data_IF_252105206853
#
_entry.id   IF_252105206853
#
_cell.length_a   1.000
_cell.length_b   1.000
_cell.length_c   1.000
_cell.angle_alpha   90.00
_cell.angle_beta   90.00
_cell.angle_gamma   90.00
#
_symmetry.space_group_name_H-M   'P 1'
#
loop_
_entity.id
_entity.type
_entity.pdbx_description
1 polymer ?
#
# COMPACT_ATOMS: atom_id res chain seq x y z
N UNK A 1 5.44 20.59 -13.24
CA UNK A 1 4.87 20.07 -12.34
C UNK A 1 3.45 19.62 -11.72
N UNK A 2 3.00 18.86 -11.99
CA UNK A 2 1.83 18.18 -12.75
C UNK A 2 1.15 18.19 -11.87
N UNK A 3 1.77 17.43 -10.14
CA UNK A 3 1.22 17.18 -9.04
C UNK A 3 1.14 17.99 -7.45
N UNK A 4 0.52 18.33 -7.08
CA UNK A 4 0.93 19.43 -6.04
C UNK A 4 0.96 18.65 -4.52
N UNK A 5 0.23 17.10 -4.89
CA UNK A 5 0.35 16.02 -3.15
C UNK A 5 0.63 15.24 -3.74
N UNK A 6 1.37 14.16 -3.34
CA UNK A 6 1.24 12.78 -3.48
C UNK A 6 0.62 11.84 -1.68
N UNK A 7 -0.52 11.21 -2.29
CA UNK A 7 -0.84 10.31 -1.67
C UNK A 7 0.07 8.81 -1.12
N UNK A 8 0.05 8.29 -0.34
CA UNK A 8 0.81 7.02 -0.26
C UNK A 8 -0.20 5.68 0.56
N UNK A 9 -0.21 4.68 0.03
CA UNK A 9 -0.58 3.18 0.64
C UNK A 9 0.64 3.07 1.93
N UNK A 10 0.23 2.40 2.80
CA UNK A 10 1.37 2.25 4.12
C UNK A 10 1.67 0.47 3.59
N UNK A 11 1.19 -0.27 3.71
CA UNK A 11 1.47 -1.79 3.42
C UNK A 11 2.17 -2.18 2.36
N UNK A 12 3.09 -2.36 2.03
CA UNK A 12 3.70 -2.85 0.85
C UNK A 12 4.40 -1.70 -0.01
N UNK A 13 3.88 -0.50 0.47
CA UNK A 13 4.27 0.86 -0.43
C UNK A 13 5.31 1.35 0.22
N UNK A 14 5.20 2.01 1.78
CA UNK A 14 5.82 2.93 2.44
C UNK A 14 6.48 1.90 3.12
N UNK A 15 6.50 0.98 3.87
CA UNK A 15 6.55 0.10 5.07
C UNK A 15 6.42 -1.62 4.31
N UNK A 16 7.72 -2.47 4.89
CA UNK A 16 7.68 -3.59 4.83
C UNK A 16 7.22 -4.75 5.45
N UNK A 17 6.11 -4.84 4.87
CA UNK A 17 5.08 -5.36 5.49
C UNK A 17 4.42 -6.73 5.73
N UNK A 18 5.33 -7.09 3.85
CA UNK A 18 5.14 -8.80 3.29
C UNK A 18 5.80 -9.66 4.37
N UNK A 19 6.57 -9.97 5.05
CA UNK A 19 7.10 -10.68 5.88
C UNK A 19 6.09 -11.19 7.06
N UNK A 20 5.93 -9.80 7.66
CA UNK A 20 4.91 -9.97 8.77
C UNK A 20 3.06 -10.76 8.25
N UNK A 21 2.87 -10.08 6.99
CA UNK A 21 1.91 -10.65 6.58
C UNK A 21 2.07 -12.19 5.91
N UNK A 22 2.98 -12.61 5.44
CA UNK A 22 3.24 -14.23 5.16
C UNK A 22 3.47 -14.60 6.23
N UNK A 23 4.20 -14.48 7.88
CA UNK A 23 4.19 -15.00 9.15
C UNK A 23 2.68 -15.47 9.73
N UNK A 24 1.61 -14.22 9.53
CA UNK A 24 0.47 -13.96 10.01
C UNK A 24 -0.62 -15.42 9.20
N UNK A 25 -0.14 -15.41 8.10
CA UNK A 25 -1.14 -16.50 7.49
C UNK A 25 -0.37 -17.82 7.54
N UNK A 26 0.80 -18.05 7.70
CA UNK A 26 1.00 -19.05 8.36
C UNK A 26 0.72 -19.61 9.51
N UNK A 27 0.45 -18.52 10.96
CA UNK A 27 -0.14 -19.18 12.19
C UNK A 27 -1.10 -19.46 11.81
N UNK A 28 -1.92 -18.53 10.53
CA UNK A 28 -3.34 -19.73 10.70
C UNK A 28 -3.71 -20.34 9.63
N UNK A 29 -2.89 -21.01 8.74
CA UNK A 29 -2.67 -22.03 7.90
C UNK A 29 -2.31 -23.24 9.17
N UNK A 30 -1.40 -23.00 9.95
CA UNK A 30 -1.58 -23.85 10.87
C UNK A 30 -2.36 -24.37 12.28
N UNK A 31 -3.17 -23.43 12.32
CA UNK A 31 -4.22 -23.60 13.14
C UNK A 31 -5.79 -23.89 12.39
N UNK A 32 -6.19 -23.49 11.00
CA UNK A 32 -7.09 -24.06 10.19
C UNK A 32 -6.74 -25.11 9.22
N UNK A 33 -5.40 -25.23 9.21
CA UNK A 33 -5.16 -26.73 8.69
C UNK A 33 -5.23 -26.09 6.93
N UNK A 34 -4.84 -25.01 6.26
CA UNK A 34 -4.67 -24.26 5.16
C UNK A 34 -3.48 -24.59 4.29
N UNK A 35 -2.66 -24.39 3.28
CA UNK A 35 -1.43 -24.85 2.94
C UNK A 35 -0.72 -23.38 3.19
N UNK A 36 0.29 -23.39 3.69
CA UNK A 36 1.03 -21.98 4.48
C UNK A 36 1.76 -21.67 3.10
N UNK A 37 2.38 -20.36 3.04
CA UNK A 37 3.06 -20.25 2.04
C UNK A 37 4.51 -20.10 2.44
N UNK A 38 5.12 -20.68 1.52
CA UNK A 38 6.54 -21.25 1.60
C UNK A 38 7.50 -20.31 0.60
N UNK A 39 6.76 -19.73 -0.28
CA UNK A 39 7.55 -19.00 -1.20
C UNK A 39 6.82 -17.63 -1.40
N UNK A 40 7.38 -16.29 -0.84
CA UNK A 40 6.55 -14.92 -1.29
C UNK A 40 6.36 -14.47 -1.92
N UNK A 41 7.45 -14.82 -3.05
CA UNK A 41 7.60 -14.15 -4.58
C UNK A 41 6.26 -14.66 -5.33
N UNK A 42 6.16 -16.26 -4.97
CA UNK A 42 5.09 -17.08 -5.87
C UNK A 42 3.92 -16.44 -6.08
N UNK A 43 3.83 -15.77 -4.47
CA UNK A 43 1.94 -15.35 -4.50
C UNK A 43 1.83 -13.70 -4.85
N UNK A 44 2.74 -13.00 -5.22
CA UNK A 44 2.56 -12.13 -5.93
C UNK A 44 2.29 -11.49 -6.96
N UNK A 45 2.24 -12.78 -8.21
CA UNK A 45 1.83 -13.06 -9.36
C UNK A 45 0.49 -13.39 -9.43
N UNK A 46 -0.01 -14.26 -7.95
CA UNK A 46 -1.71 -14.56 -8.12
C UNK A 46 -2.75 -13.60 -8.10
N UNK A 47 -3.78 -13.52 -8.30
CA UNK A 47 -4.81 -13.23 -8.76
C UNK A 47 -5.55 -13.21 -6.98
N UNK A 48 -6.74 -12.92 -6.40
CA UNK A 48 -6.93 -13.34 -4.82
C UNK A 48 -7.77 -15.14 -5.66
N UNK A 49 -8.11 -15.18 -6.13
CA UNK A 49 -8.95 -16.94 -6.31
C UNK A 49 -7.62 -17.33 -6.51
N UNK A 50 -6.61 -17.07 -7.01
CA UNK A 50 -5.51 -18.21 -7.24
C UNK A 50 -5.06 -18.43 -5.70
N UNK A 51 -4.80 -17.48 -5.06
CA UNK A 51 -4.23 -17.63 -3.98
C UNK A 51 -5.15 -18.30 -2.70
N UNK A 52 -6.45 -18.37 -2.88
CA UNK A 52 -7.12 -19.12 -2.13
C UNK A 52 -7.36 -20.13 -2.19
N UNK A 53 -7.28 -20.27 -3.89
CA UNK A 53 -7.00 -21.88 -4.37
C UNK A 53 -6.24 -22.58 -4.19
N UNK A 54 -4.78 -22.16 -4.23
CA UNK A 54 -3.74 -22.73 -3.72
C UNK A 54 -3.35 -22.90 -2.11
N UNK A 55 -3.94 -22.24 -1.42
CA UNK A 55 -3.81 -21.81 -0.05
C UNK A 55 -5.11 -23.24 0.52
N UNK A 56 -5.49 -23.59 -0.17
CA UNK A 56 -7.18 -23.84 0.68
C UNK A 56 -8.15 -23.05 1.35
N UNK A 57 -8.19 -21.93 0.93
CA UNK A 57 -8.73 -21.21 2.38
C UNK A 57 -10.32 -21.63 1.45
N UNK A 58 -11.40 -22.08 2.10
CA UNK A 58 -12.75 -21.60 1.88
C UNK A 58 -13.12 -20.00 1.86
N UNK A 59 -13.90 -19.90 0.77
CA UNK A 59 -14.68 -18.51 0.73
C UNK A 59 -15.37 -18.02 1.57
N UNK A 60 -16.33 -18.97 2.11
CA UNK A 60 -17.30 -18.90 3.09
C UNK A 60 -16.79 -18.74 4.53
N UNK A 61 -15.06 -18.94 4.69
CA UNK A 61 -14.57 -18.98 6.00
C UNK A 61 -13.94 -17.48 5.76
N UNK A 62 -13.92 -16.75 4.16
CA UNK A 62 -12.40 -15.29 4.25
C UNK A 62 -13.21 -14.45 5.20
N UNK A 63 -13.94 -14.40 5.62
CA UNK A 63 -14.62 -13.19 6.68
C UNK A 63 -14.24 -13.19 7.86
N UNK A 64 -14.33 -14.74 8.54
CA UNK A 64 -13.58 -14.97 9.72
C UNK A 64 -12.15 -15.19 9.95
N UNK A 65 -11.27 -16.05 9.07
CA UNK A 65 -10.00 -15.77 8.50
C UNK A 65 -9.62 -13.91 8.46
N UNK A 66 -10.01 -13.54 8.00
CA UNK A 66 -9.50 -11.89 7.96
C UNK A 66 -9.75 -11.29 9.22
N UNK A 67 -10.72 -11.52 9.62
CA UNK A 67 -10.87 -10.97 11.48
C UNK A 67 -9.75 -11.59 12.17
N UNK A 68 -9.32 -12.54 11.88
CA UNK A 68 -8.57 -13.63 12.91
C UNK A 68 -6.57 -12.44 12.07
N UNK A 69 -6.78 -12.57 11.20
CA UNK A 69 -5.79 -11.89 10.51
C UNK A 69 -5.20 -10.49 11.06
N UNK A 70 -6.29 -9.75 11.24
CA UNK A 70 -6.31 -8.50 11.53
C UNK A 70 -5.53 -8.09 12.88
N UNK A 71 -6.58 -9.39 13.65
CA UNK A 71 -6.52 -9.34 15.17
C UNK A 71 -5.01 -10.01 15.53
N UNK A 72 -4.21 -10.85 14.35
CA UNK A 72 -3.11 -11.29 15.10
C UNK A 72 -2.15 -10.44 14.14
N UNK A 73 -2.31 -9.88 13.17
CA UNK A 73 -1.12 -8.68 13.13
C UNK A 73 -1.21 -7.56 13.43
N UNK A 74 -2.30 -7.11 14.23
CA UNK A 74 -2.08 -5.97 15.49
C UNK A 74 -0.75 -6.24 16.17
N UNK A 75 -0.26 -7.47 17.00
CA UNK A 75 0.74 -8.10 17.85
C UNK A 75 2.29 -7.94 16.92
N UNK A 76 2.19 -7.75 15.34
CA UNK A 76 3.09 -7.98 14.73
C UNK A 76 3.88 -6.89 14.13
N UNK A 77 3.23 -5.35 13.84
CA UNK A 77 3.38 -4.31 13.76
C UNK A 77 4.86 -3.52 14.69
N UNK A 78 5.45 -4.21 15.62
CA UNK A 78 6.48 -4.01 16.55
C UNK A 78 7.29 -4.18 15.60
N UNK A 79 8.06 -3.30 15.18
CA UNK A 79 9.52 -3.95 14.31
C UNK A 79 9.26 -3.57 12.53
N UNK A 80 8.26 -3.28 12.06
CA UNK A 80 8.13 -2.65 11.11
C UNK A 80 8.78 -1.50 10.22
N UNK A 81 9.65 -2.27 9.34
CA UNK A 81 10.33 -1.03 8.81
C UNK A 81 10.02 -0.36 6.90
N UNK A 82 10.24 0.76 7.57
CA UNK A 82 9.87 1.35 5.64
C UNK A 82 10.59 0.96 5.03
N UNK A 83 10.59 0.42 3.52
CA UNK A 83 11.25 0.26 2.41
C UNK A 83 12.72 1.33 2.56
N UNK A 84 13.90 0.33 1.88
CA UNK A 84 14.83 0.88 1.61
C UNK A 84 15.12 1.87 0.22
N UNK A 85 15.41 3.71 0.49
CA UNK A 85 15.10 5.28 0.39
C UNK A 85 13.96 5.91 0.56
N UNK A 86 12.99 4.89 1.17
CA UNK A 86 11.36 5.82 1.68
C UNK A 86 12.17 7.34 1.84
N UNK A 87 12.49 7.36 2.97
CA UNK A 87 13.06 8.75 3.87
C UNK A 87 13.35 10.09 2.45
N UNK A 88 14.69 9.34 2.13
CA UNK A 88 15.45 10.12 1.24
C UNK A 88 14.28 10.66 -0.51
N UNK A 89 13.78 9.96 -0.55
CA UNK A 89 12.33 10.61 -1.39
C UNK A 89 11.31 10.80 -0.97
N UNK A 90 10.66 10.75 0.32
CA UNK A 90 9.54 11.52 0.78
C UNK A 90 10.54 13.17 1.16
N UNK A 91 11.73 13.39 1.51
CA UNK A 91 12.64 14.37 1.50
C UNK A 91 12.53 15.29 0.42
N UNK A 92 13.10 14.80 -0.89
CA UNK A 92 12.94 15.17 -2.31
C UNK A 92 11.64 15.45 -3.02
N UNK A 93 10.77 14.67 -2.52
CA UNK A 93 9.69 14.96 -3.10
C UNK A 93 8.73 16.56 -2.27
N UNK A 94 9.08 17.09 -0.99
CA UNK A 94 8.78 17.80 -0.29
C UNK A 94 9.82 19.04 -0.67
N UNK A 95 10.91 18.94 -0.73
CA UNK A 95 11.86 19.95 -1.62
C UNK A 95 11.56 20.93 -2.84
N UNK A 96 10.71 19.51 -3.54
CA UNK A 96 10.42 20.08 -5.12
C UNK A 96 8.82 20.94 -4.49
N UNK A 97 8.46 20.75 -3.70
CA UNK A 97 7.34 21.41 -3.19
C UNK A 97 6.01 21.09 -2.78
N UNK A 98 5.90 19.52 -3.29
CA UNK A 98 4.96 18.21 -2.82
C UNK A 98 4.38 18.46 -1.73
N UNK A 99 2.92 18.21 -0.82
CA UNK A 99 2.78 17.72 -0.17
C UNK A 99 2.27 16.42 -0.04
N UNK A 100 2.29 15.94 1.22
CA UNK A 100 2.21 14.53 1.65
C UNK A 100 1.18 13.75 2.54
N UNK A 101 0.70 12.78 2.14
CA UNK A 101 -0.46 12.47 3.10
C UNK A 101 -0.48 10.69 2.74
N UNK A 102 -0.80 10.30 3.85
CA UNK A 102 -1.06 8.57 3.51
C UNK A 102 -2.56 7.91 3.54
N UNK A 103 -3.10 7.24 2.79
CA UNK A 103 -4.08 6.74 2.76
C UNK A 103 -4.22 5.52 2.60
N UNK A 104 -4.67 4.67 3.98
CA UNK A 104 -4.13 3.16 3.73
C UNK A 104 -5.50 2.70 4.63
N UNK A 105 -5.44 1.03 4.76
CA UNK A 105 -6.49 0.41 4.98
C UNK A 105 -6.24 -0.13 6.24
N UNK A 106 -5.22 0.44 6.84
CA UNK A 106 -4.08 0.16 8.11
C UNK A 106 -4.71 0.87 9.19
N UNK A 107 -4.62 0.81 10.24
CA UNK A 107 -5.03 1.76 11.42
C UNK A 107 -4.72 2.64 11.61
N UNK A 108 -4.48 3.74 11.18
CA UNK A 108 -3.52 4.99 11.91
C UNK A 108 -2.81 5.49 13.04
N UNK A 109 -3.07 4.70 14.25
CA UNK A 109 -1.99 4.38 15.31
C UNK A 109 -0.81 3.77 14.82
N UNK A 110 -1.42 2.41 13.81
CA UNK A 110 0.20 1.13 13.61
C UNK A 110 0.66 2.20 12.38
N UNK A 111 0.06 3.09 11.56
CA UNK A 111 1.18 3.91 10.77
C UNK A 111 1.95 4.60 11.08
N UNK A 112 1.28 5.50 12.36
CA UNK A 112 1.97 6.85 12.92
C UNK A 112 3.19 5.98 13.79
N UNK A 113 2.88 4.98 14.55
CA UNK A 113 4.06 4.34 15.19
C UNK A 113 5.12 3.88 14.33
N UNK A 114 5.04 3.10 13.19
CA UNK A 114 5.87 3.00 12.19
C UNK A 114 6.74 4.17 11.69
N UNK A 115 5.97 5.42 10.95
CA UNK A 115 6.55 6.76 10.66
C UNK A 115 7.24 7.05 11.93
N UNK A 116 6.81 6.98 13.20
CA UNK A 116 7.80 8.09 14.14
C UNK A 116 8.79 7.28 14.61
N UNK A 117 8.84 6.21 14.40
CA UNK A 117 10.28 5.12 14.69
C UNK A 117 11.34 5.14 13.87
N UNK A 118 10.85 5.73 12.33
CA UNK A 118 12.04 5.83 11.69
C UNK A 118 11.80 7.67 11.43
N UNK A 119 11.06 8.39 12.06
CA UNK A 119 11.27 9.97 11.79
C UNK A 119 11.11 10.62 11.09
N UNK A 120 9.81 10.55 10.29
CA UNK A 120 9.17 10.46 8.96
C UNK A 120 7.81 11.37 8.97
N UNK A 121 7.32 11.07 10.45
CA UNK A 121 5.68 11.34 10.62
C UNK A 121 5.41 13.10 10.19
N UNK A 122 6.21 13.41 10.53
CA UNK A 122 6.30 14.96 10.02
C UNK A 122 6.49 15.46 9.27
N UNK A 123 6.69 14.51 7.86
CA UNK A 123 6.59 14.90 6.82
C UNK A 123 5.33 14.99 5.75
N UNK A 124 4.50 14.42 6.84
CA UNK A 124 3.18 14.06 6.23
C UNK A 124 2.02 15.04 6.59
N UNK A 125 1.35 15.42 5.76
CA UNK A 125 0.36 16.92 6.53
C UNK A 125 -1.04 15.73 6.99
N UNK A 126 -1.37 14.91 6.55
CA UNK A 126 -2.25 13.86 7.49
C UNK A 126 -1.50 12.28 6.92
N UNK A 127 -2.66 11.46 8.27
CA UNK A 127 -2.58 10.23 7.97
C UNK A 127 -3.80 9.54 8.23
N UNK A 128 -4.68 9.20 7.15
CA UNK A 128 -5.57 8.29 7.11
C UNK A 128 -5.76 7.17 7.27
N UNK A 129 -6.01 6.25 8.06
CA UNK A 129 -6.72 4.72 8.13
C UNK A 129 -7.84 4.95 7.66
N UNK A 130 -8.38 4.47 7.41
CA UNK A 130 -9.96 3.80 5.84
C UNK A 130 -10.62 2.34 6.83
N UNK A 131 -11.66 1.95 6.94
CA UNK A 131 -12.01 0.81 6.78
C UNK A 131 -12.38 0.00 5.76
N UNK A 132 -11.63 -1.25 5.31
CA UNK A 132 -11.86 -1.90 4.09
C UNK A 132 -13.13 -2.19 3.36
N UNK A 133 -14.31 -1.66 4.28
CA UNK A 133 -15.81 -1.48 3.99
C UNK A 133 -16.02 -0.10 2.95
N UNK A 134 -15.29 0.70 2.90
CA UNK A 134 -15.85 1.85 2.59
C UNK A 134 -15.04 2.24 1.11
N UNK A 135 -13.88 0.95 1.04
CA UNK A 135 -13.25 0.91 -0.40
C UNK A 135 -12.38 2.22 -0.27
N UNK A 136 -11.25 2.01 -1.12
CA UNK A 136 -10.14 2.73 -1.55
C UNK A 136 -10.50 4.10 -2.00
N UNK A 137 -11.18 3.94 -3.24
CA UNK A 137 -12.03 5.17 -4.26
C UNK A 137 -12.55 6.10 -3.16
N UNK A 138 -13.32 5.81 -2.29
CA UNK A 138 -13.90 7.12 -1.69
C UNK A 138 -13.05 7.15 -0.27
N UNK A 139 -11.96 6.78 -0.02
CA UNK A 139 -10.67 6.95 0.56
C UNK A 139 -9.95 8.52 -0.24
N UNK A 140 -9.79 7.96 -1.54
CA UNK A 140 -8.74 8.69 -2.18
C UNK A 140 -9.40 10.18 -2.25
N UNK A 141 -11.15 9.76 -2.75
CA UNK A 141 -12.06 11.21 -3.21
C UNK A 141 -12.00 12.06 -2.10
N UNK A 142 -12.16 11.58 -0.57
CA UNK A 142 -12.13 12.13 0.36
C UNK A 142 -10.84 12.88 0.97
N UNK A 143 -9.65 11.94 1.07
CA UNK A 143 -8.38 12.62 1.25
C UNK A 143 -8.32 13.79 -0.32
N UNK A 144 -8.68 14.09 -1.39
CA UNK A 144 -7.99 15.14 -2.21
C UNK A 144 -9.35 15.97 -2.02
N UNK A 145 -10.35 15.87 -1.42
CA UNK A 145 -11.09 16.90 -0.52
C UNK A 145 -10.24 17.57 0.47
N UNK A 146 -10.19 17.04 1.25
CA UNK A 146 -9.29 17.09 2.82
C UNK A 146 -7.66 18.24 1.97
N UNK A 147 -7.62 18.13 1.01
CA UNK A 147 -6.17 18.59 0.69
C UNK A 147 -6.87 19.81 0.36
N UNK A 148 -7.72 20.16 -0.09
CA UNK A 148 -8.36 21.08 -1.09
C UNK A 148 -7.72 21.07 -2.99
N UNK A 149 -7.56 19.82 -2.92
CA UNK A 149 -6.69 19.52 -4.71
C UNK A 149 -8.09 18.99 -5.35
N UNK A 150 -7.93 19.29 -6.83
CA UNK A 150 -9.05 18.47 -7.46
C UNK A 150 -7.92 17.29 -7.75
N UNK A 151 -8.66 15.95 -8.76
CA UNK A 151 -8.08 14.63 -8.37
C UNK A 151 -7.34 14.49 -9.58
N UNK A 152 -7.03 15.59 -10.25
CA UNK A 152 -5.41 15.40 -11.59
C UNK A 152 -4.28 16.21 -11.17
N UNK A 153 -4.39 16.75 -9.45
CA UNK A 153 -3.52 17.66 -8.66
C UNK A 153 -2.77 16.68 -8.01
N UNK A 154 -3.07 15.25 -7.49
CA UNK A 154 -2.87 14.09 -6.80
C UNK A 154 -2.25 13.31 -7.69
N UNK A 155 -1.28 12.55 -7.34
CA UNK A 155 -0.37 11.23 -7.88
C UNK A 155 -0.61 10.17 -6.45
N UNK A 156 -1.29 9.08 -6.85
CA UNK A 156 -1.28 8.15 -5.63
C UNK A 156 0.51 7.36 -5.53
N UNK A 157 -0.01 6.70 -4.33
CA UNK A 157 1.71 5.94 -5.17
C UNK A 157 1.08 4.60 -4.09
N UNK A 158 0.91 3.20 -5.01
CA UNK A 158 0.23 2.17 -3.98
C UNK A 158 1.02 0.75 -4.69
N UNK A 159 1.29 -0.37 -4.78
CA UNK A 159 1.86 -1.38 -4.82
C UNK A 159 1.25 -2.99 -5.39
N UNK A 160 -0.27 -2.65 -5.20
CA UNK A 160 -1.11 -3.50 -6.16
C UNK A 160 -2.09 -3.03 -7.09
N UNK A 161 -2.75 -4.24 -7.97
CA UNK A 161 -3.61 -3.50 -9.23
C UNK A 161 -4.86 -3.09 -8.30
N UNK A 162 -5.46 -3.31 -7.13
CA UNK A 162 -6.55 -2.69 -6.71
C UNK A 162 -6.06 -1.04 -6.70
N UNK A 163 -5.19 -0.73 -6.57
CA UNK A 163 -4.50 0.43 -6.22
C UNK A 163 -4.81 1.27 -7.48
N UNK A 164 -4.37 0.87 -8.79
CA UNK A 164 -4.35 1.23 -10.07
C UNK A 164 -5.71 1.28 -10.05
N UNK A 165 -6.61 -0.27 -10.16
CA UNK A 165 -8.15 0.11 -10.14
C UNK A 165 -8.77 0.99 -9.70
N UNK A 166 -8.65 1.33 -8.44
CA UNK A 166 -9.35 2.49 -7.03
C UNK A 166 -8.93 3.81 -7.88
N UNK A 167 -7.52 4.21 -7.95
CA UNK A 167 -6.92 5.16 -8.34
C UNK A 167 -7.42 5.56 -9.90
N UNK A 168 -7.48 4.71 -11.03
CA UNK A 168 -8.37 5.19 -12.01
C UNK A 168 -9.40 5.09 -12.35
N UNK A 169 -10.82 4.19 -11.45
CA UNK A 169 -12.08 4.47 -11.39
C UNK A 169 -12.40 6.21 -11.31
N UNK A 170 -11.47 7.01 -10.60
CA UNK A 170 -11.46 8.39 -10.06
C UNK A 170 -10.68 9.41 -11.22
N UNK A 171 -10.02 8.95 -12.08
CA UNK A 171 -9.34 9.59 -12.97
C UNK A 171 -7.99 9.85 -12.24
N UNK A 172 -7.40 9.51 -11.20
CA UNK A 172 -6.24 9.64 -10.57
C UNK A 172 -5.56 8.77 -10.68
N UNK A 173 -3.99 9.96 -11.34
CA UNK A 173 -3.01 9.12 -11.47
C UNK A 173 -2.47 8.46 -10.60
N UNK A 174 -1.49 6.87 -10.74
CA UNK A 174 -0.86 6.07 -10.05
C UNK A 174 0.66 6.17 -10.37
N UNK A 175 1.44 6.03 -9.16
CA UNK A 175 2.58 5.42 -9.53
C UNK A 175 2.98 4.27 -8.73
N UNK A 176 2.56 3.11 -9.76
CA UNK A 176 2.91 1.32 -8.88
C UNK A 176 4.51 1.23 -8.56
N UNK A 177 4.30 0.66 -7.45
CA UNK A 177 5.80 0.46 -7.04
C UNK A 177 6.01 -0.83 -7.08
N UNK A 178 7.23 -1.29 -7.22
CA UNK A 178 7.33 -2.83 -7.43
C UNK A 178 7.84 -4.04 -6.26
N UNK A 179 8.17 -3.42 -5.54
CA UNK A 179 8.85 -3.36 -4.47
C UNK A 179 8.00 -3.86 -2.87
N UNK A 180 6.48 -3.99 -3.38
CA UNK A 180 5.51 -4.53 -2.73
C UNK A 180 5.19 -5.90 -2.71
N UNK A 181 3.52 -6.08 -2.60
CA UNK A 181 2.90 -7.22 -2.49
C UNK A 181 2.92 -7.51 -4.09
N UNK A 182 2.15 -6.51 -5.36
CA UNK A 182 2.01 -7.68 -6.60
C UNK A 182 3.61 -7.44 -6.99
N UNK A 183 4.30 -8.30 -8.26
CA UNK A 183 5.30 -7.64 -8.44
C UNK A 183 5.34 -7.20 -10.43
N UNK A 184 6.07 -6.72 -10.41
CA UNK A 184 6.49 -5.89 -11.22
C UNK A 184 5.58 -6.41 -12.65
N UNK A 185 5.54 -8.10 -13.06
CA UNK A 185 5.10 -8.06 -14.25
C UNK A 185 3.49 -8.11 -14.23
N UNK A 186 2.78 -8.47 -13.07
CA UNK A 186 1.39 -7.84 -12.80
C UNK A 186 0.80 -6.18 -12.69
N UNK A 187 2.04 -5.44 -12.34
CA UNK A 187 1.70 -4.19 -12.38
C UNK A 187 1.17 -3.65 -13.21
N UNK A 188 2.43 -3.99 -14.60
CA UNK A 188 2.06 -3.85 -15.87
C UNK A 188 1.11 -3.71 -16.66
N UNK A 189 1.04 -5.40 -16.69
CA UNK A 189 -0.19 -5.46 -17.19
C UNK A 189 -1.65 -4.37 -17.06
N UNK A 190 -1.33 -3.99 -15.56
CA UNK A 190 -2.41 -3.56 -15.15
C UNK A 190 -2.89 -1.86 -15.98
N UNK A 191 -1.30 -1.72 -16.34
CA UNK A 191 -1.19 -0.07 -17.04
C UNK A 191 -1.14 0.93 -16.17
N UNK A 192 -0.59 1.09 -14.96
CA UNK A 192 -0.44 2.35 -14.20
C UNK A 192 0.12 3.54 -15.15
N UNK A 193 -0.48 4.99 -14.37
CA UNK A 193 0.30 5.78 -14.73
C UNK A 193 1.85 6.05 -14.93
N UNK A 194 2.54 5.97 -13.58
CA UNK A 194 3.65 5.05 -13.52
C UNK A 194 3.99 3.65 -12.94
N UNK A 195 4.99 3.61 -13.40
CA UNK A 195 6.04 1.99 -12.76
C UNK A 195 7.40 2.71 -12.02
N UNK A 196 7.18 2.31 -11.14
CA UNK A 196 8.61 2.74 -10.07
C UNK A 196 9.11 1.47 -9.53
N UNK A 197 10.27 1.22 -9.86
CA UNK A 197 11.22 -0.07 -9.39
C UNK A 197 12.59 0.13 -8.03
N UNK A 198 12.59 1.60 -7.96
CA UNK A 198 13.21 1.87 -6.74
C UNK A 198 12.76 3.32 -6.44
N UNK A 199 12.73 3.32 -4.96
CA UNK A 199 12.10 4.88 -4.61
C UNK A 199 12.56 6.20 -4.76
N UNK A 200 13.92 5.40 -4.85
CA UNK A 200 14.70 6.88 -5.90
C UNK A 200 14.45 7.62 -7.07
N UNK A 201 13.29 6.78 -7.76
CA UNK A 201 12.84 6.72 -9.10
C UNK A 201 11.65 8.03 -8.56
N UNK A 202 11.13 8.27 -7.52
CA UNK A 202 9.41 8.71 -7.32
C UNK A 202 9.75 10.12 -7.73
N UNK A 203 10.67 11.03 -7.04
CA UNK A 203 10.64 12.38 -7.50
C UNK A 203 10.94 12.62 -9.23
N UNK A 204 11.43 12.09 -9.77
CA UNK A 204 11.31 12.39 -11.36
C UNK A 204 9.76 12.07 -11.80
N UNK A 205 8.87 11.14 -10.77
CA UNK A 205 7.30 10.91 -11.53
C UNK A 205 6.77 12.04 -11.59
N UNK A 206 7.33 13.12 -10.61
CA UNK A 206 6.20 14.57 -10.15
C UNK A 206 6.88 15.75 -11.16
N UNK A 207 8.33 15.40 -11.37
CA UNK A 207 8.96 16.53 -12.32
C UNK A 207 8.51 16.19 -13.85
N UNK A 208 8.35 15.11 -14.37
CA UNK A 208 8.11 14.36 -16.12
C UNK A 208 7.02 14.08 -15.77
N UNK A 209 6.19 15.07 -16.50
CA UNK A 209 4.98 15.37 -17.51
C UNK A 209 4.91 16.22 -18.52
#
# INVERSE_FOLDING_TARGET
MNYRMLLWDFDGTLADTLPGAVAVFNRLADRHGLTPITDPAAIRDMSTREFLAAHRVPIHRLPFLMAEFLSLQKSLLAGVRLHDGIPAALDQIRDLGCRLGVVSSNAEDNIRLCLDANGVTDRFEFIHGYSRLMGKERALRRAADRAGLSIGEILYVGDEVRDIDAAGSIGMDIAAVTWGFNSAATLRTAAPTYVIEHASELPGSVVEA
#
